data_IF_300092344442
#
_entry.id   IF_300092344442
#
_cell.length_a   1.000
_cell.length_b   1.000
_cell.length_c   1.000
_cell.angle_alpha   90.00
_cell.angle_beta   90.00
_cell.angle_gamma   90.00
#
_symmetry.space_group_name_H-M   'P 1'
#
loop_
_entity.id
_entity.type
_entity.pdbx_description
1 polymer ?
#
# COMPACT_ATOMS: atom_id res chain seq x y z
N UNK A 1 0.17 14.71 5.60
CA UNK A 1 0.44 13.35 5.28
C UNK A 1 1.54 13.17 3.57
N UNK A 2 2.23 12.45 4.17
CA UNK A 2 3.53 12.50 3.24
C UNK A 2 3.10 10.69 2.42
N UNK A 3 2.82 10.85 1.50
CA UNK A 3 2.39 9.31 0.62
C UNK A 3 3.51 8.74 -0.43
N UNK A 4 4.12 7.55 -0.04
CA UNK A 4 4.31 6.79 -1.03
C UNK A 4 3.98 6.11 -2.35
N UNK A 5 4.16 6.34 -3.33
CA UNK A 5 3.59 5.37 -4.59
C UNK A 5 4.40 4.94 -5.09
N UNK A 6 4.49 3.75 -5.53
CA UNK A 6 4.93 3.06 -6.64
C UNK A 6 4.13 2.04 -7.37
N UNK A 7 4.80 1.65 -8.82
CA UNK A 7 4.26 0.83 -9.34
C UNK A 7 5.16 0.03 -10.41
N UNK A 8 4.88 -1.30 -10.90
CA UNK A 8 5.36 -1.78 -12.27
C UNK A 8 4.79 -1.08 -13.44
N UNK A 9 5.27 -2.02 -14.52
CA UNK A 9 4.78 -1.38 -15.88
C UNK A 9 3.57 -1.80 -15.75
N UNK A 10 2.71 -2.66 -15.54
CA UNK A 10 1.38 -3.38 -15.12
C UNK A 10 0.47 -2.40 -14.37
N UNK A 11 1.12 -1.67 -13.83
CA UNK A 11 -0.07 -0.44 -12.81
C UNK A 11 0.29 1.23 -13.14
N UNK A 12 0.72 1.17 -13.91
CA UNK A 12 1.38 2.68 -14.62
C UNK A 12 0.23 3.51 -14.72
N UNK A 13 -1.15 2.94 -15.11
CA UNK A 13 -2.12 3.93 -15.58
C UNK A 13 -3.13 4.33 -14.39
N UNK A 14 -3.28 2.84 -13.66
CA UNK A 14 -3.66 3.10 -11.90
C UNK A 14 -3.07 4.04 -10.76
N UNK A 15 -1.33 3.95 -11.11
CA UNK A 15 -0.57 4.66 -10.28
C UNK A 15 -1.04 6.33 -10.37
N UNK A 16 -0.89 6.58 -12.03
CA UNK A 16 -1.05 7.84 -12.36
C UNK A 16 -2.58 8.57 -11.85
N UNK A 17 -3.55 7.50 -12.13
CA UNK A 17 -5.10 7.98 -11.35
C UNK A 17 -4.45 8.01 -9.97
N UNK A 18 -4.40 7.37 -9.48
CA UNK A 18 -4.37 7.35 -7.65
C UNK A 18 -3.18 8.75 -7.60
N UNK A 19 -2.07 8.79 -7.94
CA UNK A 19 -1.53 9.94 -7.46
C UNK A 19 -2.01 11.17 -7.73
N UNK A 20 -2.78 11.50 -8.59
CA UNK A 20 -3.60 12.91 -9.09
C UNK A 20 -4.28 12.78 -7.97
N UNK A 21 -5.21 11.93 -7.29
CA UNK A 21 -6.06 12.10 -7.00
C UNK A 21 -5.54 12.23 -5.30
N UNK A 22 -4.67 12.04 -4.87
CA UNK A 22 -3.64 12.20 -3.74
C UNK A 22 -3.64 14.16 -4.04
N UNK A 23 -2.89 14.09 -5.07
CA UNK A 23 -1.95 15.67 -4.78
C UNK A 23 -3.32 16.66 -5.12
N UNK A 24 -4.73 16.28 -6.07
CA UNK A 24 -5.91 17.11 -5.67
C UNK A 24 -6.26 16.93 -4.54
N UNK A 25 -6.19 16.57 -3.63
CA UNK A 25 -6.88 16.07 -2.06
C UNK A 25 -5.69 16.69 -0.81
N UNK A 26 -4.72 17.48 -1.76
CA UNK A 26 -4.04 18.07 -0.54
C UNK A 26 -2.74 17.22 -0.10
N UNK A 27 -2.76 15.70 -0.26
CA UNK A 27 -1.65 15.12 -0.04
C UNK A 27 0.07 15.14 -0.80
N UNK A 28 1.17 15.08 0.02
CA UNK A 28 2.20 15.16 -0.40
C UNK A 28 2.52 13.71 -1.13
N UNK A 29 2.81 13.63 -2.16
CA UNK A 29 3.30 12.47 -3.09
C UNK A 29 4.54 12.31 -3.52
N UNK A 30 5.33 11.32 -2.70
CA UNK A 30 6.29 10.55 -3.44
C UNK A 30 6.41 9.51 -4.05
N UNK A 31 6.84 9.38 -5.42
CA UNK A 31 6.61 8.89 -6.60
C UNK A 31 7.88 7.99 -6.88
N UNK A 32 8.07 6.78 -6.33
CA UNK A 32 9.42 5.82 -6.67
C UNK A 32 9.11 4.92 -8.12
N UNK A 33 8.12 5.23 -8.78
CA UNK A 33 8.09 4.76 -10.39
C UNK A 33 7.51 3.50 -10.58
N UNK A 34 7.17 2.62 -11.75
CA UNK A 34 8.06 3.23 -12.92
C UNK A 34 7.27 4.28 -13.25
N UNK A 35 8.19 4.97 -14.46
CA UNK A 35 7.54 5.85 -15.39
C UNK A 35 7.28 5.89 -16.50
N UNK A 36 7.01 4.69 -17.17
CA UNK A 36 7.27 3.53 -18.14
C UNK A 36 6.04 2.51 -18.62
N UNK A 37 5.64 2.36 -19.71
CA UNK A 37 5.16 1.27 -20.16
C UNK A 37 5.93 -0.12 -20.15
N UNK A 38 7.21 0.09 -20.46
CA UNK A 38 8.19 -0.92 -20.61
C UNK A 38 8.42 -1.82 -19.65
N UNK A 39 8.27 -3.03 -19.46
CA UNK A 39 8.78 -4.21 -18.87
C UNK A 39 9.73 -3.89 -17.90
N UNK A 40 9.09 -4.39 -16.68
CA UNK A 40 10.39 -3.65 -15.51
C UNK A 40 10.01 -4.81 -14.51
N UNK A 41 10.44 -5.15 -13.02
CA UNK A 41 10.69 -5.93 -12.43
C UNK A 41 10.15 -5.16 -11.05
N UNK A 42 8.68 -5.94 -10.42
CA UNK A 42 7.90 -4.86 -9.38
C UNK A 42 8.98 -4.55 -8.39
N UNK A 43 9.40 -5.40 -7.91
CA UNK A 43 10.03 -5.71 -6.37
C UNK A 43 10.95 -4.71 -6.26
N UNK A 44 11.81 -4.31 -7.39
CA UNK A 44 12.84 -3.29 -7.68
C UNK A 44 12.16 -1.36 -6.97
N UNK A 45 10.71 -1.28 -7.28
CA UNK A 45 9.91 -0.17 -7.45
C UNK A 45 9.43 -0.55 -5.92
N UNK A 46 8.41 -1.26 -5.79
CA UNK A 46 7.85 -1.52 -4.75
C UNK A 46 8.46 -1.94 -3.22
N UNK A 47 9.84 -2.46 -3.31
CA UNK A 47 10.35 -2.27 -2.48
C UNK A 47 11.06 -1.05 -1.72
N UNK A 48 11.50 0.21 -2.72
CA UNK A 48 11.31 1.39 -2.37
C UNK A 48 10.24 2.49 -1.97
N UNK A 49 9.84 1.97 -2.44
CA UNK A 49 8.16 2.64 -1.30
C UNK A 49 8.14 2.40 -0.21
N UNK A 50 7.72 0.95 0.06
CA UNK A 50 8.35 0.02 1.20
C UNK A 50 9.47 0.74 2.32
N UNK A 51 10.56 0.94 1.87
CA UNK A 51 11.52 1.10 2.62
C UNK A 51 11.58 2.90 2.82
N UNK A 52 10.66 3.47 2.17
CA UNK A 52 10.55 5.15 2.31
C UNK A 52 9.52 4.70 3.42
N UNK A 53 8.57 4.31 3.09
CA UNK A 53 7.39 4.10 4.74
C UNK A 53 8.16 3.53 6.05
N UNK A 54 8.72 2.42 5.73
CA UNK A 54 9.82 1.92 6.58
C UNK A 54 10.67 2.82 7.67
N UNK A 55 11.59 3.72 6.79
CA UNK A 55 11.97 4.55 7.56
C UNK A 55 11.65 5.62 8.36
N UNK A 56 9.89 6.06 8.01
CA UNK A 56 9.63 7.29 8.07
C UNK A 56 9.66 8.66 7.53
N UNK A 57 10.43 7.82 6.39
CA UNK A 57 10.25 9.20 4.85
C UNK A 57 9.03 9.68 4.38
N UNK A 58 8.42 8.53 4.72
CA UNK A 58 6.63 8.78 4.18
C UNK A 58 6.00 8.37 5.11
N UNK A 59 4.61 8.60 5.66
CA UNK A 59 3.75 7.98 6.71
C UNK A 59 3.10 7.04 5.76
N UNK A 60 2.78 6.66 4.80
CA UNK A 60 2.11 5.60 4.48
C UNK A 60 2.53 5.46 2.43
N UNK A 61 2.01 4.32 2.36
CA UNK A 61 2.34 4.02 0.84
C UNK A 61 1.23 3.52 0.58
N UNK A 62 1.40 3.46 -1.07
CA UNK A 62 0.45 2.49 -2.57
C UNK A 62 1.21 1.95 -2.86
N UNK A 63 1.11 0.76 -3.30
CA UNK A 63 1.84 -0.34 -4.60
C UNK A 63 0.99 -0.90 -5.54
N UNK A 64 1.36 -0.91 -7.18
CA UNK A 64 0.22 -1.22 -7.74
C UNK A 64 0.82 -1.95 -8.50
N UNK A 65 0.13 -2.94 -9.21
CA UNK A 65 1.03 -4.00 -10.52
C UNK A 65 -0.55 -4.34 -11.44
N UNK A 66 -0.05 -5.41 -12.02
CA UNK A 66 -1.59 -6.02 -12.92
C UNK A 66 -2.03 -6.47 -11.69
N UNK A 67 -2.00 -7.32 -10.56
CA UNK A 67 -3.07 -7.88 -9.80
C UNK A 67 -2.75 -7.08 -8.33
N UNK A 68 -1.83 -6.42 -8.20
CA UNK A 68 -1.48 -6.31 -6.42
C UNK A 68 -0.65 -7.11 -5.64
N UNK A 69 -0.96 -8.29 -6.04
CA UNK A 69 -0.14 -10.10 -5.34
C UNK A 69 1.40 -9.13 -5.37
N UNK A 70 2.05 -9.07 -6.07
CA UNK A 70 3.57 -8.97 -6.28
C UNK A 70 3.92 -7.97 -5.40
N UNK A 71 3.50 -7.13 -5.78
CA UNK A 71 4.01 -5.55 -5.17
C UNK A 71 3.53 -5.82 -3.39
N UNK A 72 2.69 -6.51 -2.84
CA UNK A 72 2.10 -6.62 -1.79
C UNK A 72 2.76 -7.79 -0.60
N UNK A 73 3.22 -8.61 -1.66
CA UNK A 73 4.37 -9.76 -1.29
C UNK A 73 5.42 -8.57 -0.87
N UNK A 74 6.29 -8.53 -2.05
CA UNK A 74 7.36 -7.72 -1.43
C UNK A 74 7.68 -6.62 -0.54
N UNK A 75 6.43 -6.01 -0.50
CA UNK A 75 6.24 -4.54 0.42
C UNK A 75 5.95 -5.21 1.78
N UNK A 76 5.90 -6.44 2.03
CA UNK A 76 5.53 -6.99 3.37
C UNK A 76 6.99 -7.85 3.78
N UNK A 77 7.38 -7.62 2.94
CA UNK A 77 9.11 -8.71 3.34
C UNK A 77 10.15 -7.06 4.13
N UNK A 78 9.41 -6.37 3.99
CA UNK A 78 10.34 -5.02 4.50
C UNK A 78 10.13 -4.79 6.16
N UNK A 79 10.86 -4.65 7.03
CA UNK A 79 10.43 -4.77 8.46
C UNK A 79 9.74 -3.49 8.85
N UNK A 80 8.65 -3.47 9.71
CA UNK A 80 8.00 -2.17 9.90
C UNK A 80 6.81 -2.07 8.93
N UNK A 81 6.75 -3.21 8.18
CA UNK A 81 6.00 -3.19 6.38
C UNK A 81 4.28 -3.66 6.79
N UNK A 82 2.98 -3.27 7.08
CA UNK A 82 2.18 -3.89 6.93
C UNK A 82 0.95 -3.37 5.72
N UNK A 83 0.81 -4.49 4.80
CA UNK A 83 0.64 -3.89 3.41
C UNK A 83 -0.55 -4.97 3.47
N UNK A 84 -1.71 -4.56 3.02
CA UNK A 84 -3.28 -5.41 2.65
C UNK A 84 -3.19 -4.89 0.90
N UNK A 85 -3.34 -6.26 0.35
CA UNK A 85 -4.02 -6.20 -0.66
C UNK A 85 -5.52 -6.52 -0.70
N UNK A 86 -6.17 -5.01 -1.09
CA UNK A 86 -7.57 -4.33 -0.63
C UNK A 86 -8.17 -4.33 -2.57
N UNK A 87 -9.06 -4.64 -2.65
CA UNK A 87 -9.76 -4.76 -4.08
C UNK A 87 -11.44 -4.13 -3.94
N UNK A 88 -11.89 -4.00 -2.49
CA UNK A 88 -13.02 -3.51 -2.20
C UNK A 88 -12.52 -2.58 -0.66
N UNK A 89 -14.21 -1.43 -0.47
CA UNK A 89 -14.02 -0.91 0.25
C UNK A 89 -14.48 -1.61 1.69
N UNK A 90 -14.76 -2.52 1.92
CA UNK A 90 -14.75 -3.13 3.29
C UNK A 90 -13.76 -3.60 3.54
N UNK A 91 -12.79 -4.13 3.01
CA UNK A 91 -11.22 -4.96 3.73
C UNK A 91 -10.79 -3.45 3.64
N UNK A 92 -10.70 -2.42 2.30
CA UNK A 92 -9.91 -1.09 2.93
C UNK A 92 -10.21 -0.53 4.41
N UNK A 93 -11.26 -0.56 4.80
CA UNK A 93 -11.85 0.01 6.30
C UNK A 93 -11.12 -1.00 7.09
N UNK A 94 -11.40 -2.32 7.46
CA UNK A 94 -11.41 -3.36 7.95
C UNK A 94 -10.14 -3.44 8.04
N UNK A 95 -8.80 -3.29 7.46
CA UNK A 95 -7.56 -3.32 7.26
C UNK A 95 -7.01 -2.18 8.16
N UNK A 96 -7.28 -0.76 8.31
CA UNK A 96 -6.87 0.03 8.78
C UNK A 96 -7.42 0.33 9.99
N UNK A 97 -8.36 -0.47 10.57
CA UNK A 97 -9.32 -0.03 11.77
C UNK A 97 -8.51 -0.92 12.54
N UNK A 98 -8.17 -2.59 12.05
CA UNK A 98 -8.04 -3.94 12.94
C UNK A 98 -6.73 -3.71 12.55
N UNK A 99 -5.99 -3.59 11.50
CA UNK A 99 -4.84 -4.41 11.20
C UNK A 99 -3.95 -3.35 10.92
N UNK A 100 -3.86 -2.10 11.43
CA UNK A 100 -3.07 -1.26 11.42
C UNK A 100 -2.04 -0.79 10.00
N UNK A 101 -2.64 -1.33 8.53
CA UNK A 101 -1.74 -1.05 7.69
C UNK A 101 -1.48 0.08 7.66
N UNK A 102 -0.64 -0.02 7.01
CA UNK A 102 0.82 1.43 6.84
C UNK A 102 0.75 1.65 5.29
N UNK A 103 0.35 0.32 4.38
CA UNK A 103 0.51 0.32 3.34
C UNK A 103 -0.95 -0.43 2.38
N UNK A 104 -0.75 0.05 1.32
CA UNK A 104 -2.20 -0.53 0.82
C UNK A 104 -1.57 -1.23 -1.32
N UNK A 105 -2.05 -2.39 -1.34
CA UNK A 105 -1.74 -2.67 -2.48
C UNK A 105 -2.58 -3.08 -3.64
N UNK A 106 -2.95 -2.83 -4.90
CA UNK A 106 -4.56 -2.79 -5.67
C UNK A 106 -3.66 -3.45 -7.00
N UNK A 107 -4.42 -3.81 -7.74
CA UNK A 107 -4.08 -4.66 -9.04
C UNK A 107 -5.06 -3.62 -10.41
N UNK A 108 -4.65 -3.06 -11.09
CA UNK A 108 -4.93 -2.68 -12.27
C UNK A 108 -5.47 -3.26 -13.17
N UNK A 109 -5.60 -4.19 -13.33
CA UNK A 109 -6.26 -5.19 -13.76
C UNK A 109 -7.57 -6.18 -13.70
N UNK A 110 -7.82 -5.64 -11.97
CA UNK A 110 -8.72 -6.60 -11.21
C UNK A 110 -9.56 -5.37 -11.04
N UNK A 111 -9.59 -4.31 -10.39
CA UNK A 111 -10.32 -3.17 -10.37
C UNK A 111 -10.49 -1.70 -11.18
N UNK A 112 -11.49 -1.00 -11.58
CA UNK A 112 -11.62 0.15 -12.03
C UNK A 112 -11.14 1.12 -11.25
N UNK A 113 -11.24 2.43 -12.21
CA UNK A 113 -10.36 3.39 -11.17
C UNK A 113 -11.54 4.23 -10.58
N UNK A 114 -12.41 3.89 -10.33
CA UNK A 114 -13.84 4.65 -9.59
C UNK A 114 -13.16 4.05 -8.46
N UNK A 115 -13.91 2.45 -8.48
CA UNK A 115 -13.20 1.44 -7.05
C UNK A 115 -11.98 2.04 -6.51
N UNK A 116 -10.49 2.14 -7.22
CA UNK A 116 -9.67 2.31 -6.51
C UNK A 116 -10.11 3.32 -5.74
N UNK A 117 -10.14 4.41 -6.11
CA UNK A 117 -10.32 5.91 -5.24
C UNK A 117 -11.01 5.53 -4.51
N UNK A 118 -12.23 4.77 -3.97
CA UNK A 118 -13.28 4.71 -3.56
C UNK A 118 -12.48 3.61 -2.36
N UNK A 119 -11.70 2.85 -2.55
CA UNK A 119 -10.93 2.03 -1.52
C UNK A 119 -9.76 2.91 -0.86
N UNK A 120 -9.25 3.53 -1.68
CA UNK A 120 -8.03 4.66 -1.03
C UNK A 120 -8.63 5.87 -0.68
N UNK A 121 -9.58 6.38 -0.76
CA UNK A 121 -10.00 7.16 0.21
C UNK A 121 -10.41 6.20 1.26
N UNK A 122 -11.48 5.15 1.71
CA UNK A 122 -11.97 4.77 2.43
C UNK A 122 -10.77 4.18 3.48
N UNK A 123 -9.52 4.29 3.04
CA UNK A 123 -8.31 3.30 3.58
C UNK A 123 -7.43 4.65 4.17
N UNK A 124 -7.74 5.89 3.99
CA UNK A 124 -7.03 6.86 3.98
C UNK A 124 -7.56 7.78 4.93
N UNK A 125 -8.66 7.39 5.26
CA UNK A 125 -9.70 8.10 6.36
C UNK A 125 -9.82 7.46 7.73
N UNK A 126 -9.28 6.16 7.28
CA UNK A 126 -9.65 4.92 8.33
C UNK A 126 -8.59 5.33 9.94
N UNK A 127 -9.26 5.12 10.70
CA UNK A 127 -7.93 5.46 12.03
C UNK A 127 -8.08 3.41 12.66
N UNK A 128 -6.91 3.34 13.51
CA UNK A 128 -6.75 2.19 13.62
C UNK A 128 -7.19 2.10 15.28
N UNK A 129 -8.37 1.21 15.77
CA UNK A 129 -9.32 1.28 17.17
C UNK A 129 -8.16 0.62 18.19
N UNK A 130 -6.93 -0.10 17.87
CA UNK A 130 -5.99 -0.18 18.89
C UNK A 130 -6.88 -1.55 19.76
N UNK A 131 -7.08 -1.30 21.05
CA UNK A 131 -7.30 -2.36 21.85
C UNK A 131 -7.16 -4.07 21.82
N UNK A 132 -8.13 -4.73 21.56
CA UNK A 132 -7.74 -6.27 21.25
C UNK A 132 -6.77 -6.62 20.47
N UNK A 133 -6.97 -5.91 19.10
CA UNK A 133 -5.88 -5.76 17.94
C UNK A 133 -4.92 -4.85 18.40
N UNK A 134 -4.07 -4.87 19.39
CA UNK A 134 -3.03 -4.38 19.78
C UNK A 134 -2.06 -5.78 20.24
N UNK A 135 -2.82 -6.49 20.76
CA UNK A 135 -2.43 -7.74 21.22
C UNK A 135 -1.90 -8.81 19.82
N UNK A 136 -2.71 -8.79 19.15
CA UNK A 136 -2.76 -9.80 17.95
C UNK A 136 -1.53 -9.24 16.77
N UNK A 137 -1.29 -7.97 17.00
CA UNK A 137 -0.60 -7.02 16.21
C UNK A 137 0.89 -7.48 16.75
N UNK A 138 1.17 -7.19 17.86
CA UNK A 138 2.05 -7.76 18.81
C UNK A 138 2.77 -9.51 18.96
N UNK A 139 1.39 -10.60 18.85
CA UNK A 139 1.83 -11.40 18.74
C UNK A 139 2.35 -11.55 17.29
N UNK A 140 1.32 -11.34 16.12
CA UNK A 140 2.12 -11.48 14.70
C UNK A 140 4.04 -11.28 14.98
N UNK A 141 4.06 -10.37 15.00
CA UNK A 141 5.69 -10.01 15.20
C UNK A 141 6.56 -10.49 16.46
N UNK A 142 6.12 -11.36 17.20
CA UNK A 142 6.46 -11.86 18.41
C UNK A 142 6.87 -13.50 18.14
N UNK A 143 5.68 -13.95 17.82
CA UNK A 143 5.43 -15.35 17.37
C UNK A 143 6.04 -15.79 16.19
N UNK A 144 5.65 -15.02 15.19
CA UNK A 144 5.94 -15.84 13.48
C UNK A 144 6.96 -15.20 13.30
N UNK A 145 7.59 -14.09 13.82
CA UNK A 145 9.12 -13.68 13.47
C UNK A 145 10.00 -14.17 14.19
N UNK A 146 10.03 -14.38 15.40
CA UNK A 146 10.94 -15.34 16.10
C UNK A 146 11.17 -17.56 15.81
N UNK A 147 10.39 -17.42 15.29
CA UNK A 147 10.52 -18.89 14.11
C UNK A 147 11.13 -19.47 13.24
N UNK A 148 11.33 -18.22 12.30
CA UNK A 148 11.75 -17.97 11.40
C UNK A 148 13.62 -17.20 11.43
#
# INVERSE_FOLDING_TARGET
MKIAIACDHGGLRLKEVLKNYLETNGYMVEDFGTYSEDSCDYPDYAGKAAKAVASGMCDRGIVVCGTGIGVSITANKVKGIRCALCHDVFSAKATRAHNDTNMIAMGQRVIGEGLAIEILSAWLEGEYEGGRHDQRKTLQCLKVLKEN
#
